data_IF_858079734424
#
_entry.id   IF_858079734424
#
_cell.length_a   1.000
_cell.length_b   1.000
_cell.length_c   1.000
_cell.angle_alpha   90.00
_cell.angle_beta   90.00
_cell.angle_gamma   90.00
#
_symmetry.space_group_name_H-M   'P 1'
#
loop_
_entity.id
_entity.type
_entity.pdbx_description
1 polymer ?
#
# COMPACT_ATOMS: atom_id res chain seq x y z
N UNK A 1 25.64 7.38 2.05
CA UNK A 1 25.63 8.75 1.97
C UNK A 1 26.79 8.96 2.91
N UNK A 2 27.96 10.22 2.26
CA UNK A 2 29.20 10.31 2.91
C UNK A 2 28.81 11.78 3.65
N UNK A 3 29.27 11.94 5.10
CA UNK A 3 29.68 12.51 5.76
C UNK A 3 29.27 14.10 5.36
N UNK A 4 29.74 14.71 4.17
CA UNK A 4 29.73 15.95 3.98
C UNK A 4 28.24 15.95 3.45
N UNK A 5 27.42 15.06 2.61
CA UNK A 5 26.50 15.27 2.22
C UNK A 5 25.43 14.63 3.46
N UNK A 6 25.60 14.29 4.17
CA UNK A 6 24.45 14.54 5.25
C UNK A 6 24.39 15.75 6.29
N UNK A 7 25.82 16.16 6.24
CA UNK A 7 25.65 17.76 7.06
C UNK A 7 25.13 18.65 6.04
N UNK A 8 25.27 18.32 4.85
CA UNK A 8 24.79 19.39 3.48
C UNK A 8 22.84 19.14 3.71
N UNK A 9 22.47 17.99 4.08
CA UNK A 9 20.77 17.72 3.90
C UNK A 9 20.43 18.25 5.32
N UNK A 10 21.18 18.08 6.59
CA UNK A 10 21.07 18.45 7.51
C UNK A 10 20.54 20.02 8.13
N UNK A 11 21.33 21.21 7.48
CA UNK A 11 21.67 22.15 7.20
C UNK A 11 20.36 22.80 6.06
N UNK A 12 19.90 22.18 4.97
CA UNK A 12 18.93 22.61 4.03
C UNK A 12 17.56 22.25 4.54
N UNK A 13 16.96 21.08 5.50
CA UNK A 13 15.45 20.48 6.21
C UNK A 13 16.08 21.84 7.10
N UNK A 14 17.10 22.16 7.90
CA UNK A 14 16.78 23.10 9.17
C UNK A 14 16.49 24.48 8.18
N UNK A 15 17.22 24.78 7.52
CA UNK A 15 16.64 26.02 6.36
C UNK A 15 15.41 26.20 5.84
N UNK A 16 14.88 25.57 5.15
CA UNK A 16 13.68 25.15 4.23
C UNK A 16 12.60 25.70 5.52
N UNK A 17 12.78 24.28 6.44
CA UNK A 17 11.63 24.81 7.82
C UNK A 17 11.68 25.84 8.56
N UNK A 18 12.86 26.25 9.06
CA UNK A 18 12.58 27.61 9.35
C UNK A 18 12.30 28.81 8.07
N UNK A 19 12.40 28.56 7.22
CA UNK A 19 11.99 30.04 6.22
C UNK A 19 10.62 29.61 5.80
N UNK A 20 10.07 28.50 5.68
CA UNK A 20 8.20 27.97 5.71
C UNK A 20 7.51 28.62 7.48
N UNK A 21 8.17 27.99 8.29
CA UNK A 21 7.55 28.92 9.67
C UNK A 21 7.97 30.25 9.77
N UNK A 22 8.31 31.11 9.26
CA UNK A 22 8.81 32.29 9.26
C UNK A 22 7.77 33.08 8.39
N UNK A 23 7.47 32.69 7.64
CA UNK A 23 6.27 32.41 5.87
C UNK A 23 5.02 32.61 6.94
N UNK A 24 4.70 31.99 8.18
CA UNK A 24 3.37 31.35 8.36
C UNK A 24 3.09 33.08 9.61
N UNK A 25 1.91 33.18 9.57
CA UNK A 25 1.17 33.82 11.10
C UNK A 25 1.60 33.24 12.49
N UNK A 26 1.15 33.87 13.55
CA UNK A 26 1.04 32.86 15.08
C UNK A 26 0.55 31.98 15.14
N UNK A 27 -1.20 32.28 14.84
CA UNK A 27 -1.96 31.77 14.98
C UNK A 27 -1.94 30.58 14.03
N UNK A 28 -1.24 30.40 12.91
CA UNK A 28 -1.28 29.49 11.94
C UNK A 28 0.02 28.68 12.54
N UNK A 29 1.01 28.91 13.32
CA UNK A 29 1.96 28.33 13.68
C UNK A 29 1.23 27.10 14.58
N UNK A 30 0.43 27.91 15.70
CA UNK A 30 0.10 27.75 16.92
C UNK A 30 -0.95 26.46 16.89
N UNK A 31 -2.28 26.66 15.70
CA UNK A 31 -3.21 25.67 15.14
C UNK A 31 -3.04 24.25 15.07
N UNK A 32 -1.75 24.04 15.15
CA UNK A 32 -1.40 22.63 14.50
C UNK A 32 -0.11 22.28 14.90
N UNK A 33 0.49 22.97 16.35
CA UNK A 33 2.18 22.49 17.04
C UNK A 33 2.66 22.58 15.72
N UNK A 34 3.28 23.25 15.17
CA UNK A 34 4.05 23.14 13.65
C UNK A 34 5.28 23.22 13.97
N UNK A 35 5.61 24.16 15.09
CA UNK A 35 7.18 24.23 15.20
C UNK A 35 7.72 22.83 15.53
N UNK A 36 6.82 22.25 16.95
CA UNK A 36 7.26 21.10 17.62
C UNK A 36 7.12 20.16 16.36
N UNK A 37 6.54 19.85 15.56
CA UNK A 37 6.16 18.78 14.37
C UNK A 37 7.53 18.88 13.36
N UNK A 38 7.79 19.98 13.25
CA UNK A 38 8.69 20.63 11.97
C UNK A 38 9.93 20.34 12.93
N UNK A 39 10.37 20.45 14.09
CA UNK A 39 11.32 20.11 15.34
C UNK A 39 11.82 18.21 15.51
N UNK A 40 10.46 18.10 15.93
CA UNK A 40 10.45 16.26 16.21
C UNK A 40 10.89 15.88 14.51
N UNK A 41 10.49 15.95 13.35
CA UNK A 41 11.15 15.85 11.69
C UNK A 41 12.13 15.93 11.46
N UNK A 42 12.59 17.27 12.07
CA UNK A 42 14.06 17.16 11.75
C UNK A 42 15.01 16.45 12.70
N UNK A 43 14.51 16.07 13.69
CA UNK A 43 15.26 14.87 14.99
C UNK A 43 15.49 13.83 14.19
N UNK A 44 14.06 13.53 13.71
CA UNK A 44 14.24 11.57 13.17
C UNK A 44 14.85 11.63 11.54
N UNK A 45 14.85 12.81 10.91
CA UNK A 45 16.12 12.66 9.75
C UNK A 45 17.50 12.86 9.88
N UNK A 46 17.60 13.50 11.28
CA UNK A 46 19.29 13.39 11.69
C UNK A 46 19.53 12.31 12.30
N UNK A 47 18.35 11.95 13.08
CA UNK A 47 18.50 10.07 13.28
C UNK A 47 18.40 9.42 11.84
N UNK A 48 17.93 9.41 11.19
CA UNK A 48 18.08 8.39 9.75
C UNK A 48 19.39 8.40 9.07
N UNK A 49 19.99 9.67 8.74
CA UNK A 49 20.66 10.20 7.98
C UNK A 49 22.46 9.64 8.77
N UNK A 50 22.29 9.37 9.94
CA UNK A 50 23.18 8.14 10.81
C UNK A 50 23.66 6.79 10.50
N UNK A 51 22.42 6.49 9.46
CA UNK A 51 22.23 5.07 9.17
C UNK A 51 22.75 5.01 8.27
N UNK A 52 23.26 3.18 7.82
CA UNK A 52 24.28 2.90 6.75
C UNK A 52 22.92 2.78 6.06
N UNK A 53 23.35 3.23 4.75
CA UNK A 53 22.37 2.78 3.26
C UNK A 53 22.33 1.54 3.37
N UNK A 54 21.16 1.32 2.48
CA UNK A 54 20.86 0.01 2.44
C UNK A 54 20.52 -1.00 3.43
N UNK A 55 20.97 -1.35 4.60
CA UNK A 55 20.92 -2.13 5.93
C UNK A 55 19.22 -1.98 6.33
N UNK A 56 18.98 -3.32 6.95
CA UNK A 56 17.99 -3.10 7.57
C UNK A 56 16.97 -2.45 8.54
N UNK A 57 18.28 -2.09 9.22
CA UNK A 57 18.26 -0.77 10.05
C UNK A 57 17.83 0.54 9.81
N UNK A 58 18.24 0.73 8.32
CA UNK A 58 18.56 2.23 7.09
C UNK A 58 16.66 2.57 7.18
N UNK A 59 15.66 1.31 6.92
CA UNK A 59 14.23 1.45 6.74
C UNK A 59 13.53 1.63 8.10
N UNK A 60 14.18 1.23 8.97
CA UNK A 60 13.25 1.13 10.54
C UNK A 60 12.56 2.46 10.81
N UNK A 61 13.24 3.82 10.36
CA UNK A 61 12.18 5.16 10.81
C UNK A 61 11.65 5.75 10.02
N UNK A 62 11.84 4.92 8.48
CA UNK A 62 10.71 5.53 7.13
C UNK A 62 9.22 5.79 7.58
N UNK A 63 9.06 4.48 7.99
CA UNK A 63 7.41 4.55 8.24
C UNK A 63 6.80 5.43 9.60
N UNK A 64 7.80 5.78 10.27
CA UNK A 64 7.33 7.07 11.31
C UNK A 64 7.69 8.08 11.08
N UNK A 65 8.81 8.43 9.98
CA UNK A 65 9.12 9.31 8.95
C UNK A 65 7.90 10.18 8.19
N UNK A 66 7.51 8.68 7.13
CA UNK A 66 6.43 9.15 6.48
C UNK A 66 5.34 9.96 6.97
N UNK A 67 4.79 8.78 7.91
CA UNK A 67 3.87 9.35 8.74
C UNK A 67 3.29 10.45 9.55
N UNK A 68 5.13 11.01 10.06
CA UNK A 68 4.99 12.32 10.37
C UNK A 68 4.77 13.21 9.39
N UNK A 69 5.07 13.33 7.67
CA UNK A 69 5.18 13.86 6.85
C UNK A 69 4.10 13.77 6.33
N UNK A 70 3.43 12.83 6.12
CA UNK A 70 2.12 12.52 5.39
C UNK A 70 0.94 13.79 6.56
N UNK A 71 0.95 13.66 7.46
CA UNK A 71 -0.12 14.07 8.62
C UNK A 71 0.50 15.75 8.13
N UNK A 72 1.78 15.88 8.26
CA UNK A 72 2.11 17.57 7.67
C UNK A 72 1.14 18.00 6.61
N UNK A 73 1.34 16.96 5.52
CA UNK A 73 0.42 17.73 4.59
C UNK A 73 -1.01 17.66 4.49
N UNK A 74 -1.58 16.72 5.16
CA UNK A 74 -2.97 16.36 5.22
C UNK A 74 -3.30 17.79 6.02
N UNK A 75 -2.14 18.68 7.39
CA UNK A 75 -3.01 19.14 8.11
C UNK A 75 -2.74 20.58 6.86
N UNK A 76 -1.57 20.79 6.72
CA UNK A 76 -1.84 21.75 5.07
C UNK A 76 -2.78 22.02 4.22
N UNK A 77 -3.33 21.03 4.09
CA UNK A 77 -4.72 20.70 3.38
C UNK A 77 -6.13 21.36 3.81
N UNK A 78 -5.85 20.58 5.31
CA UNK A 78 -7.06 20.63 6.53
C UNK A 78 -7.32 22.04 7.06
N UNK A 79 -5.96 22.86 7.19
CA UNK A 79 -6.20 23.86 7.22
C UNK A 79 -6.06 25.36 6.45
N UNK A 80 -5.93 24.81 5.77
CA UNK A 80 -5.26 26.03 4.08
C UNK A 80 -4.56 26.79 4.27
N UNK A 81 -2.89 26.16 4.87
CA UNK A 81 -1.75 26.60 5.07
C UNK A 81 -1.23 26.58 3.90
N UNK A 82 -0.74 27.37 3.47
CA UNK A 82 0.69 27.38 1.85
C UNK A 82 1.30 26.43 2.23
N UNK A 83 1.39 25.55 0.83
CA UNK A 83 1.67 24.15 1.10
C UNK A 83 3.27 24.48 0.82
N UNK A 84 3.76 23.16 1.91
CA UNK A 84 5.11 22.76 1.78
C UNK A 84 5.81 21.75 1.41
N UNK A 85 6.55 21.40 -0.36
CA UNK A 85 6.58 20.18 -0.72
C UNK A 85 7.37 18.84 -0.64
N UNK A 86 8.20 19.37 1.03
CA UNK A 86 8.77 18.01 1.63
C UNK A 86 9.89 17.74 0.36
N UNK A 87 10.59 18.46 -0.46
CA UNK A 87 11.56 18.05 -1.72
C UNK A 87 12.74 17.35 -0.95
N UNK A 88 13.09 17.81 -0.33
CA UNK A 88 14.66 17.08 0.55
C UNK A 88 14.63 15.88 1.46
N UNK A 89 13.25 16.27 1.83
CA UNK A 89 12.53 15.35 2.77
C UNK A 89 12.38 13.62 2.26
N UNK A 90 11.82 14.20 1.31
CA UNK A 90 10.92 13.10 -0.03
C UNK A 90 12.88 12.35 -0.67
N UNK A 91 13.00 13.34 -1.11
CA UNK A 91 14.41 13.32 -1.56
C UNK A 91 15.43 11.62 -1.00
N UNK A 92 15.76 12.23 0.17
CA UNK A 92 16.19 11.64 1.48
C UNK A 92 15.97 10.20 1.71
N UNK A 93 14.72 10.04 1.69
CA UNK A 93 13.74 8.52 2.40
C UNK A 93 14.32 7.98 0.99
N UNK A 94 13.65 8.60 -0.13
CA UNK A 94 13.70 7.81 -1.95
C UNK A 94 15.17 7.08 -1.80
N UNK A 95 16.28 7.79 -1.64
CA UNK A 95 17.58 7.81 -1.48
C UNK A 95 17.54 5.96 -0.37
N UNK A 96 17.21 6.32 0.34
CA UNK A 96 17.15 5.13 1.76
C UNK A 96 16.90 3.93 1.24
N UNK A 97 15.45 4.14 0.37
CA UNK A 97 14.43 2.90 0.15
C UNK A 97 15.06 2.38 -1.30
N UNK A 98 15.66 2.98 -1.72
CA UNK A 98 16.00 2.24 -3.78
C UNK A 98 17.43 1.35 -3.04
N UNK A 99 18.36 1.75 -1.97
CA UNK A 99 19.22 1.20 -1.74
C UNK A 99 19.11 -0.17 -0.66
N UNK A 100 17.95 -0.17 -0.52
CA UNK A 100 17.43 -1.13 0.66
C UNK A 100 17.07 -2.15 -0.70
N UNK A 101 16.33 -1.52 -1.01
CA UNK A 101 15.24 -2.36 -2.22
C UNK A 101 15.90 -2.75 -3.05
N UNK A 102 17.45 -2.26 -3.70
CA UNK A 102 17.91 -3.14 -4.49
C UNK A 102 18.80 -3.85 -3.99
N UNK A 103 19.13 -4.17 -2.71
CA UNK A 103 19.68 -5.30 -1.66
C UNK A 103 18.62 -6.43 -1.45
N UNK A 104 17.30 -6.20 -1.63
CA UNK A 104 16.15 -7.07 -1.74
C UNK A 104 15.71 -7.82 -2.98
N UNK A 105 16.63 -6.97 -4.26
CA UNK A 105 15.58 -7.09 -5.56
C UNK A 105 17.12 -8.23 -5.33
N UNK A 106 18.54 -7.60 -6.02
CA UNK A 106 19.55 -8.45 -5.86
C UNK A 106 19.91 -9.80 -5.62
N UNK A 107 19.25 -10.27 -3.40
CA UNK A 107 19.13 -11.55 -3.02
C UNK A 107 17.98 -11.51 -3.13
N UNK A 108 17.04 -11.45 -4.04
CA UNK A 108 15.59 -11.60 -4.17
C UNK A 108 14.62 -12.30 -3.24
N UNK A 109 14.85 -11.21 -1.72
CA UNK A 109 14.66 -11.53 -0.79
C UNK A 109 15.15 -12.35 -0.09
N UNK A 110 16.67 -12.92 0.10
CA UNK A 110 17.22 -13.72 0.64
C UNK A 110 16.96 -15.03 0.14
N UNK A 111 16.60 -15.09 -1.28
CA UNK A 111 16.20 -16.70 -1.69
C UNK A 111 14.27 -16.72 -1.48
N UNK A 112 14.01 -16.42 -0.94
CA UNK A 112 12.56 -16.84 -0.62
C UNK A 112 11.46 -16.31 -1.92
N UNK A 113 11.79 -15.64 -2.87
CA UNK A 113 11.49 -15.69 -3.79
C UNK A 113 11.92 -16.42 -4.91
N UNK A 114 10.83 -17.43 -5.61
CA UNK A 114 11.45 -18.05 -7.00
C UNK A 114 11.85 -17.66 -7.73
N UNK A 115 10.53 -16.83 -8.15
CA UNK A 115 10.45 -16.01 -9.21
C UNK A 115 10.71 -14.30 -9.20
N UNK A 116 11.34 -13.61 -10.49
CA UNK A 116 11.72 -12.80 -10.62
C UNK A 116 10.40 -11.23 -10.81
N UNK A 117 9.32 -11.74 -11.18
CA UNK A 117 8.07 -11.62 -10.88
C UNK A 117 7.52 -11.50 -9.54
N UNK A 118 8.03 -12.04 -8.55
CA UNK A 118 7.45 -12.19 -7.15
C UNK A 118 8.70 -11.22 -6.53
N UNK A 119 9.84 -11.42 -6.65
CA UNK A 119 10.18 -9.83 -6.15
C UNK A 119 10.22 -8.54 -6.43
N UNK A 120 10.20 -8.24 -7.52
CA UNK A 120 9.58 -7.41 -8.03
C UNK A 120 7.94 -6.96 -7.40
N UNK A 121 6.68 -7.58 -7.70
CA UNK A 121 5.67 -7.46 -6.30
C UNK A 121 5.86 -7.46 -5.07
N UNK A 122 6.64 -7.97 -4.05
CA UNK A 122 7.29 -8.17 -2.78
C UNK A 122 7.78 -6.81 -2.71
N UNK A 123 8.76 -5.87 -4.07
CA UNK A 123 9.14 -4.41 -3.64
C UNK A 123 8.25 -3.38 -3.26
N UNK A 124 7.16 -3.93 -4.40
CA UNK A 124 6.07 -2.83 -4.39
C UNK A 124 5.39 -3.04 -3.08
N UNK A 125 4.75 -4.09 -2.87
CA UNK A 125 4.34 -4.53 -1.56
C UNK A 125 5.02 -3.94 -0.07
N UNK A 126 6.28 -3.77 -0.40
CA UNK A 126 7.00 -3.35 0.58
C UNK A 126 7.46 -1.86 0.75
N UNK A 127 7.08 -1.04 -0.59
CA UNK A 127 6.72 0.29 -1.02
C UNK A 127 5.44 0.82 -0.44
N UNK A 128 4.05 0.17 -0.76
CA UNK A 128 3.03 0.46 -0.68
C UNK A 128 2.64 0.20 1.40
N UNK A 129 3.30 -1.11 1.56
CA UNK A 129 2.16 -1.33 3.15
C UNK A 129 3.54 -1.63 3.71
N UNK A 130 4.54 -2.49 3.75
CA UNK A 130 5.75 -2.95 4.96
C UNK A 130 6.39 -1.57 5.24
N UNK A 131 6.71 -0.48 4.54
CA UNK A 131 7.50 0.68 4.62
C UNK A 131 6.91 1.74 5.56
N UNK A 132 5.69 1.52 4.99
CA UNK A 132 4.74 2.43 5.51
C UNK A 132 4.56 2.52 6.85
N UNK A 133 4.56 1.19 7.27
CA UNK A 133 3.53 0.71 8.47
C UNK A 133 4.62 -0.70 9.13
N UNK A 134 5.31 -0.20 10.23
CA UNK A 134 6.16 -0.73 10.83
C UNK A 134 5.51 -1.91 11.68
N UNK A 135 4.69 -2.23 12.15
CA UNK A 135 3.92 -3.37 13.07
C UNK A 135 2.71 -4.62 12.13
N UNK A 136 3.94 -4.18 10.45
CA UNK A 136 3.09 -5.73 9.88
C UNK A 136 4.04 -6.09 9.13
N UNK A 137 3.54 -7.46 9.56
CA UNK A 137 4.14 -9.47 9.25
C UNK A 137 3.89 -9.17 7.73
N UNK A 138 4.77 -9.50 7.33
CA UNK A 138 4.41 -9.94 5.50
C UNK A 138 5.26 -11.25 5.65
N UNK A 139 4.34 -12.65 5.33
CA UNK A 139 5.13 -13.39 5.61
C UNK A 139 5.22 -13.86 3.39
N UNK A 140 6.07 -14.50 3.02
CA UNK A 140 6.46 -15.12 1.81
C UNK A 140 6.14 -16.21 2.08
N UNK A 141 5.60 -16.98 1.03
CA UNK A 141 5.52 -18.42 0.79
C UNK A 141 4.26 -19.17 1.86
N UNK A 142 3.23 -18.29 2.35
CA UNK A 142 2.62 -18.49 3.56
C UNK A 142 1.81 -19.43 2.92
N UNK A 143 1.76 -20.72 3.95
CA UNK A 143 0.65 -22.10 4.14
C UNK A 143 -0.27 -21.91 5.04
N UNK A 144 -1.19 -21.14 5.01
CA UNK A 144 -2.40 -21.00 6.30
C UNK A 144 -2.59 -22.56 6.60
N UNK A 145 -3.16 -22.56 7.67
CA UNK A 145 -3.87 -23.93 8.23
C UNK A 145 -5.38 -23.98 7.64
N UNK A 146 -6.16 -22.92 7.08
CA UNK A 146 -7.31 -23.05 6.52
C UNK A 146 -6.98 -23.25 4.76
N UNK A 147 -6.12 -23.45 4.83
CA UNK A 147 -6.00 -23.37 3.00
C UNK A 147 -5.53 -24.75 2.64
N UNK A 148 -6.42 -25.75 2.48
CA UNK A 148 -5.78 -27.24 2.29
C UNK A 148 -7.07 -27.77 1.18
N UNK A 149 -6.22 -28.59 -0.06
CA UNK A 149 -6.76 -28.61 -0.82
C UNK A 149 -7.80 -29.73 -1.22
N UNK A 150 -8.77 -29.94 -1.43
CA UNK A 150 -10.87 -30.54 -0.91
C UNK A 150 -9.64 -31.92 -1.26
N UNK A 151 -9.14 -32.04 -2.85
CA UNK A 151 -9.13 -33.45 -3.55
C UNK A 151 -8.00 -34.50 -2.81
N UNK A 152 -6.80 -33.48 -2.52
CA UNK A 152 -5.80 -34.26 -2.13
C UNK A 152 -5.33 -34.25 -0.29
N UNK A 153 -6.10 -33.08 0.42
CA UNK A 153 -5.68 -33.16 1.94
C UNK A 153 -4.62 -32.31 1.86
N UNK A 154 -3.61 -31.82 0.92
CA UNK A 154 -2.49 -30.85 0.95
C UNK A 154 -2.47 -29.86 1.48
N UNK A 155 -1.66 -28.89 2.25
CA UNK A 155 -1.89 -27.31 2.56
C UNK A 155 -1.42 -27.32 1.33
N UNK A 156 -2.23 -25.98 1.04
CA UNK A 156 -1.45 -24.67 -0.40
C UNK A 156 -1.27 -23.97 0.03
N UNK A 157 -0.45 -22.70 -1.07
CA UNK A 157 0.32 -21.59 -0.33
C UNK A 157 -0.07 -20.76 -1.00
N UNK A 158 0.64 -19.28 -0.31
CA UNK A 158 0.18 -18.32 -1.07
C UNK A 158 1.98 -17.43 -0.98
N UNK A 159 1.76 -16.95 -2.00
CA UNK A 159 3.14 -16.16 -1.92
C UNK A 159 3.13 -14.97 -1.24
N UNK A 160 2.42 -14.07 -1.15
CA UNK A 160 2.68 -13.09 0.30
C UNK A 160 1.59 -13.15 1.01
N UNK A 161 1.28 -12.75 1.83
CA UNK A 161 0.61 -12.56 3.32
C UNK A 161 0.99 -11.58 4.12
N UNK A 162 -0.50 -10.81 3.51
CA UNK A 162 -0.12 -9.57 4.78
C UNK A 162 -1.28 -9.37 5.64
N UNK A 163 -1.68 -10.15 6.43
CA UNK A 163 -2.05 -10.46 7.82
C UNK A 163 -3.07 -9.44 8.84
N UNK A 164 -2.38 -7.95 8.71
CA UNK A 164 -3.14 -7.23 9.40
C UNK A 164 -3.91 -6.41 8.43
N UNK A 165 -3.77 -6.51 7.24
CA UNK A 165 -4.55 -6.16 6.10
C UNK A 165 -5.81 -7.00 5.31
N UNK A 166 -5.35 -7.95 5.64
CA UNK A 166 -6.46 -9.27 5.54
C UNK A 166 -6.26 -9.62 3.83
N UNK A 167 -4.80 -8.96 3.51
CA UNK A 167 -4.71 -8.95 1.71
C UNK A 167 -3.72 -10.48 1.60
N UNK A 168 -3.99 -11.22 0.47
CA UNK A 168 -3.29 -11.93 0.31
C UNK A 168 -2.90 -11.89 -1.13
N UNK A 169 -1.72 -12.38 -1.93
CA UNK A 169 -1.37 -12.06 -2.97
C UNK A 169 -1.02 -13.25 -3.92
N UNK A 170 -1.13 -13.88 -5.00
CA UNK A 170 -0.38 -15.07 -6.02
C UNK A 170 -0.06 -14.34 -7.20
N UNK A 171 1.04 -14.21 -7.76
CA UNK A 171 1.55 -13.57 -8.78
C UNK A 171 1.59 -15.25 -9.91
N UNK A 172 0.83 -14.69 -10.86
CA UNK A 172 0.17 -15.57 -12.05
C UNK A 172 1.28 -15.67 -13.22
N UNK A 173 1.96 -16.92 -13.39
CA UNK A 173 2.68 -16.55 -14.13
C UNK A 173 1.97 -17.73 -15.74
N UNK A 174 2.42 -17.74 -16.58
CA UNK A 174 1.62 -18.32 -18.07
C UNK A 174 1.03 -19.61 -17.66
N UNK A 175 1.17 -20.27 -16.79
CA UNK A 175 0.40 -21.63 -17.09
C UNK A 175 -0.84 -21.48 -16.62
N UNK A 176 -0.81 -20.50 -15.56
CA UNK A 176 -2.13 -20.48 -14.77
C UNK A 176 -3.47 -19.75 -15.59
N UNK A 177 -2.39 -19.37 -16.83
CA UNK A 177 -3.83 -19.48 -18.35
C UNK A 177 -4.58 -20.38 -19.15
N UNK A 178 -3.65 -21.77 -18.91
CA UNK A 178 -3.69 -22.76 -20.26
C UNK A 178 -3.27 -23.96 -19.41
N UNK A 179 -3.46 -24.24 -18.47
CA UNK A 179 -3.46 -25.44 -17.85
C UNK A 179 -4.62 -25.56 -16.92
N UNK A 180 -5.30 -26.75 -17.09
CA UNK A 180 -6.92 -26.51 -16.36
C UNK A 180 -6.52 -26.84 -14.82
N UNK A 181 -5.45 -27.33 -14.20
CA UNK A 181 -5.36 -27.74 -12.92
C UNK A 181 -4.90 -26.42 -12.42
N UNK A 182 -4.12 -25.86 -12.75
CA UNK A 182 -3.70 -24.56 -12.23
C UNK A 182 -4.84 -23.37 -12.19
N UNK A 183 -5.82 -23.44 -12.88
CA UNK A 183 -6.90 -22.94 -13.22
C UNK A 183 -8.12 -23.59 -11.48
N UNK A 184 -8.30 -24.62 -12.13
CA UNK A 184 -8.78 -25.18 -10.78
C UNK A 184 -8.24 -24.95 -9.46
N UNK A 185 -6.99 -24.83 -9.62
CA UNK A 185 -6.26 -24.39 -7.84
C UNK A 185 -6.54 -23.05 -7.76
N UNK A 186 -6.51 -22.40 -8.69
CA UNK A 186 -6.87 -20.80 -8.18
C UNK A 186 -8.20 -20.34 -7.74
N UNK A 187 -8.85 -21.00 -8.36
CA UNK A 187 -10.32 -21.12 -7.97
C UNK A 187 -10.95 -21.39 -6.76
N UNK A 188 -10.13 -22.98 -6.19
CA UNK A 188 -10.43 -23.03 -4.76
C UNK A 188 -9.43 -22.26 -4.05
N UNK A 189 -8.73 -21.66 -4.40
CA UNK A 189 -7.79 -20.40 -3.71
C UNK A 189 -8.39 -19.50 -3.03
N UNK A 190 -8.98 -18.84 -3.97
CA UNK A 190 -9.93 -18.09 -4.14
C UNK A 190 -11.39 -17.76 -3.03
N UNK A 191 -12.27 -19.28 -3.45
CA UNK A 191 -13.27 -19.55 -2.45
C UNK A 191 -12.64 -19.22 -0.96
N UNK A 192 -11.63 -20.12 -0.56
CA UNK A 192 -11.12 -20.23 0.38
C UNK A 192 -10.44 -19.34 0.98
N UNK A 193 -9.77 -18.42 0.73
CA UNK A 193 -9.35 -16.95 1.08
C UNK A 193 -11.15 -16.03 1.17
N UNK A 194 -11.63 -16.19 0.49
CA UNK A 194 -13.11 -15.03 0.33
C UNK A 194 -13.68 -15.65 1.94
N UNK A 195 -14.31 -17.58 2.25
CA UNK A 195 -14.85 -17.87 2.90
C UNK A 195 -13.90 -17.34 4.40
N UNK A 196 -12.45 -17.43 4.50
CA UNK A 196 -11.96 -16.75 5.34
C UNK A 196 -11.86 -15.34 5.79
N UNK A 197 -12.86 -14.98 4.85
CA UNK A 197 -12.48 -13.02 5.14
C UNK A 197 -11.11 -12.38 4.75
N UNK A 198 -10.10 -12.98 3.75
CA UNK A 198 -9.27 -12.86 3.51
C UNK A 198 -9.16 -12.11 1.46
N UNK A 199 -9.13 -11.18 1.32
CA UNK A 199 -9.06 -10.93 -0.21
C UNK A 199 -7.46 -11.77 -0.86
N UNK A 200 -7.47 -12.22 -1.81
CA UNK A 200 -6.68 -12.70 -2.36
C UNK A 200 -6.83 -12.04 -3.75
N UNK A 201 -5.52 -11.05 -3.98
CA UNK A 201 -5.36 -10.33 -5.16
C UNK A 201 -4.45 -11.54 -6.24
N UNK A 202 -4.53 -11.99 -7.57
CA UNK A 202 -4.12 -12.60 -8.24
C UNK A 202 -3.69 -11.20 -9.17
N UNK A 203 -1.73 -11.67 -9.76
CA UNK A 203 -1.00 -10.37 -10.48
C UNK A 203 -0.60 -11.12 -11.15
N UNK A 204 -0.28 -10.46 -11.74
CA UNK A 204 0.65 -11.47 -13.40
C UNK A 204 2.01 -10.13 -13.46
N UNK A 205 2.08 -10.28 -14.85
CA UNK A 205 3.67 -9.74 -15.49
C UNK A 205 2.88 -8.35 -15.80
N UNK A 206 1.91 -8.07 -16.81
CA UNK A 206 0.91 -7.10 -17.18
C UNK A 206 0.78 -5.89 -16.46
N UNK A 207 0.44 -6.74 -15.13
CA UNK A 207 0.36 -5.30 -14.24
C UNK A 207 1.21 -5.31 -13.38
N UNK A 208 2.27 -5.72 -13.40
CA UNK A 208 3.33 -4.80 -12.69
C UNK A 208 3.92 -3.59 -13.24
N UNK A 209 3.32 -2.81 -12.70
CA UNK A 209 3.98 -1.33 -11.93
C UNK A 209 2.62 -0.49 -10.96
N UNK A 210 3.37 0.41 -10.89
CA UNK A 210 3.00 1.19 -9.56
C UNK A 210 1.44 1.56 -9.51
N UNK A 211 1.40 2.45 -10.84
CA UNK A 211 -0.17 2.51 -11.04
C UNK A 211 -1.10 1.79 -10.85
N UNK A 212 -1.08 0.36 -11.58
CA UNK A 212 -1.42 -0.91 -11.92
C UNK A 212 -1.37 -1.39 -10.74
N UNK A 213 -1.07 -1.44 -10.25
CA UNK A 213 -1.04 -2.52 -8.85
C UNK A 213 -1.69 -1.87 -7.86
N UNK A 214 -1.48 -0.45 -7.49
CA UNK A 214 -2.41 0.65 -6.46
C UNK A 214 -3.76 0.49 -6.85
N UNK A 215 -4.07 0.56 -8.37
CA UNK A 215 -5.50 0.48 -8.75
C UNK A 215 -6.22 -1.15 -8.36
N UNK A 216 -5.24 -2.19 -8.72
CA UNK A 216 -5.59 -3.42 -8.41
C UNK A 216 -6.07 -3.89 -6.77
N UNK A 217 -4.78 -3.13 -6.17
CA UNK A 217 -5.02 -3.67 -4.76
C UNK A 217 -6.38 -2.53 -4.03
N UNK A 218 -6.44 -1.35 -4.40
CA UNK A 218 -7.66 -0.51 -3.75
C UNK A 218 -9.33 -1.48 -4.06
N UNK A 219 -9.34 -1.46 -5.18
CA UNK A 219 -10.14 -1.73 -6.31
C UNK A 219 -10.74 -3.35 -6.19
N UNK A 220 -9.67 -4.39 -5.89
CA UNK A 220 -10.03 -5.85 -5.57
C UNK A 220 -10.50 -5.56 -3.90
N UNK A 221 -10.33 -4.77 -3.08
CA UNK A 221 -10.60 -4.31 -2.00
C UNK A 221 -12.10 -4.00 -1.41
N UNK A 222 -11.99 -2.78 -2.42
CA UNK A 222 -13.23 -1.98 -2.59
C UNK A 222 -14.48 -3.14 -2.86
N UNK A 223 -14.21 -4.10 -4.08
CA UNK A 223 -15.19 -4.73 -4.46
C UNK A 223 -15.33 -6.37 -3.79
N UNK A 224 -14.21 -6.66 -2.80
CA UNK A 224 -14.70 -7.97 -1.65
C UNK A 224 -15.39 -7.02 -1.02
N UNK A 225 -15.51 -5.73 -0.31
CA UNK A 225 -16.28 -5.65 0.84
C UNK A 225 -17.52 -4.71 0.04
N UNK A 226 -17.85 -4.82 -1.02
CA UNK A 226 -19.16 -4.60 -1.90
C UNK A 226 -19.47 -2.99 -1.92
N UNK A 227 -18.13 -2.23 -1.46
CA UNK A 227 -18.35 -0.51 -2.09
C UNK A 227 -18.72 -0.16 -3.41
N UNK A 228 -19.73 0.26 -3.85
CA UNK A 228 -19.92 0.66 -5.36
C UNK A 228 -19.73 1.84 -5.73
N UNK A 229 -19.30 2.59 -6.35
CA UNK A 229 -18.93 3.99 -6.66
C UNK A 229 -20.77 4.59 -7.44
N UNK A 230 -21.27 5.26 -6.40
CA UNK A 230 -22.82 6.03 -6.92
C UNK A 230 -22.44 7.79 -6.57
N UNK A 231 -22.32 8.17 -8.23
CA UNK A 231 -22.29 9.73 -7.90
C UNK A 231 -20.73 9.88 -7.74
N UNK A 232 -20.82 11.12 -6.54
CA UNK A 232 -19.68 11.55 -6.61
C UNK A 232 -18.69 10.60 -5.26
N UNK A 233 -19.58 9.70 -5.16
CA UNK A 233 -18.96 9.04 -3.83
C UNK A 233 -18.88 7.62 -3.31
N UNK A 234 -18.30 7.01 -2.44
CA UNK A 234 -18.16 5.59 -2.43
C UNK A 234 -19.86 5.57 -1.31
N UNK A 235 -20.66 3.93 -1.91
CA UNK A 235 -21.40 3.72 -1.05
C UNK A 235 -21.75 2.09 -0.77
N UNK A 236 -22.07 1.75 0.35
CA UNK A 236 -21.33 0.71 0.81
C UNK A 236 -23.37 -0.40 0.65
N UNK A 237 -23.11 -1.25 -0.72
CA UNK A 237 -24.42 -2.30 -1.43
C UNK A 237 -24.05 -3.80 -0.27
N UNK A 238 -25.35 -3.19 0.47
CA UNK A 238 -25.22 -4.71 1.45
C UNK A 238 -25.33 -5.94 0.67
N UNK A 239 -25.91 -5.91 -0.25
CA UNK A 239 -26.57 -7.21 -0.89
C UNK A 239 -25.46 -7.62 -2.06
N UNK A 240 -24.22 -7.29 -2.05
CA UNK A 240 -23.57 -7.39 -3.19
C UNK A 240 -22.02 -7.70 -2.32
N UNK A 241 -22.36 -8.08 -0.47
CA UNK A 241 -20.87 -8.28 0.24
C UNK A 241 -20.66 -9.83 -0.11
N UNK A 242 -19.16 -9.66 -0.64
CA UNK A 242 -18.66 -11.81 -0.79
C UNK A 242 -18.52 -11.80 0.70
N UNK A 243 -18.31 -10.66 1.61
CA UNK A 243 -17.57 -10.89 2.79
C UNK A 243 -18.54 -10.29 3.48
N UNK A 244 -19.02 -11.32 4.45
CA UNK A 244 -19.80 -10.88 5.88
C UNK A 244 -19.05 -9.54 6.87
N UNK A 245 -19.38 -8.82 6.20
CA UNK A 245 -18.53 -7.15 6.86
C UNK A 245 -18.65 -6.88 8.05
N UNK A 246 -17.48 -7.35 8.67
CA UNK A 246 -17.24 -6.78 10.10
C UNK A 246 -16.10 -5.44 10.17
N UNK A 247 -16.39 -4.79 11.21
CA UNK A 247 -15.52 -3.71 11.60
C UNK A 247 -14.40 -3.65 10.92
N UNK A 248 -13.60 -4.26 11.53
CA UNK A 248 -12.16 -4.58 11.35
C UNK A 248 -11.76 -4.45 10.02
N UNK A 249 -12.41 -5.56 8.64
CA UNK A 249 -12.10 -5.45 7.51
C UNK A 249 -12.26 -4.19 6.86
N UNK A 250 -13.25 -3.00 7.00
CA UNK A 250 -13.13 -2.04 6.72
C UNK A 250 -11.68 -1.10 7.35
N UNK A 251 -11.17 -1.49 8.81
CA UNK A 251 -10.34 -0.63 8.83
C UNK A 251 -8.74 -0.70 8.18
N UNK A 252 -9.18 -2.00 8.22
CA UNK A 252 -8.03 -2.54 7.16
C UNK A 252 -8.18 -2.32 5.37
N UNK A 253 -9.29 -2.23 5.23
CA UNK A 253 -9.11 -1.19 3.65
C UNK A 253 -8.89 -0.05 3.78
N UNK A 254 -9.35 0.64 4.83
CA UNK A 254 -9.57 2.11 4.68
C UNK A 254 -7.59 2.72 5.19
N UNK A 255 -6.93 1.56 5.98
CA UNK A 255 -5.71 1.77 6.28
C UNK A 255 -4.44 1.35 5.13
N UNK A 256 -4.98 0.33 4.51
CA UNK A 256 -4.55 0.31 3.11
C UNK A 256 -4.49 0.94 2.04
N UNK A 257 -5.55 1.47 1.97
CA UNK A 257 -5.95 3.17 0.74
C UNK A 257 -4.87 3.88 1.09
N UNK A 258 -4.68 5.03 2.56
CA UNK A 258 -4.24 5.44 2.97
C UNK A 258 -2.82 4.67 2.99
N UNK A 259 -2.38 3.62 3.12
CA UNK A 259 -1.19 3.61 2.88
C UNK A 259 -0.35 3.55 1.44
N UNK A 260 -0.92 3.24 0.35
CA UNK A 260 -1.20 3.22 -0.80
C UNK A 260 -0.56 4.39 -1.25
N UNK A 261 -1.95 5.43 -0.91
CA UNK A 261 -1.72 7.13 -1.34
C UNK A 261 -0.55 7.61 -0.96
N UNK A 262 -0.38 7.47 0.53
CA UNK A 262 0.87 7.89 1.47
C UNK A 262 1.99 7.67 0.63
N UNK A 263 2.16 6.03 0.02
CA UNK A 263 3.79 6.21 -1.04
C UNK A 263 3.32 6.55 -2.05
N UNK A 264 2.25 6.97 -3.25
CA UNK A 264 2.20 7.70 -4.11
C UNK A 264 2.59 9.12 -3.75
N UNK A 265 2.59 9.21 -3.16
CA UNK A 265 3.15 11.10 -2.21
C UNK A 265 4.53 11.41 -1.99
N UNK A 266 4.74 10.13 -1.03
CA UNK A 266 6.28 9.98 -0.67
C UNK A 266 7.51 9.27 -1.34
N UNK A 267 7.19 8.35 -2.13
CA UNK A 267 8.03 7.10 -2.20
C UNK A 267 8.18 7.45 -4.03
N UNK A 268 7.65 8.59 -4.72
CA UNK A 268 7.68 8.40 -6.26
C UNK A 268 8.96 8.24 -6.92
N UNK A 269 9.90 8.74 -6.99
CA UNK A 269 11.50 7.83 -7.13
C UNK A 269 11.61 6.70 -7.07
N UNK A 270 11.14 6.18 -5.74
CA UNK A 270 11.45 4.41 -5.51
C UNK A 270 10.11 3.79 -6.40
N UNK A 271 9.37 4.06 -6.61
CA UNK A 271 8.39 3.69 -7.17
C UNK A 271 8.16 3.66 -9.00
N UNK A 272 9.14 4.93 -9.40
CA UNK A 272 9.93 4.58 -10.57
C UNK A 272 10.79 4.20 -10.99
N UNK A 273 11.94 3.72 -10.00
CA UNK A 273 12.80 3.18 -9.56
C UNK A 273 12.04 1.44 -10.17
N UNK A 274 10.92 1.25 -9.54
CA UNK A 274 10.71 -0.05 -9.82
C UNK A 274 10.24 -0.57 -10.74
N UNK A 275 9.31 0.79 -11.38
CA UNK A 275 8.53 0.52 -12.61
C UNK A 275 9.53 0.37 -13.64
N UNK A 276 10.36 0.65 -13.73
CA UNK A 276 11.68 0.87 -14.94
C UNK A 276 12.30 -0.84 -14.76
N UNK A 277 12.36 -1.04 -13.51
CA UNK A 277 12.60 -2.97 -13.25
C UNK A 277 11.26 -3.71 -14.39
N UNK A 278 10.31 -3.12 -13.70
CA UNK A 278 9.19 -4.12 -14.37
C UNK A 278 8.83 -4.15 -16.06
N UNK A 279 8.95 -2.84 -16.30
CA UNK A 279 9.18 -2.52 -18.01
C UNK A 279 9.82 -3.79 -18.71
N UNK A 280 11.25 -3.30 -18.02
CA UNK A 280 12.37 -4.25 -18.40
C UNK A 280 11.92 -5.78 -18.25
N UNK A 281 10.93 -5.97 -17.32
CA UNK A 281 10.86 -7.78 -17.14
C UNK A 281 9.86 -7.97 -18.28
N UNK A 282 9.02 -7.19 -18.08
CA UNK A 282 8.06 -7.78 -19.31
C UNK A 282 8.15 -7.29 -20.65
N UNK A 283 9.13 -6.77 -21.32
CA UNK A 283 9.30 -6.55 -22.46
C UNK A 283 9.99 -8.17 -22.83
N UNK A 284 11.05 -8.43 -21.53
CA UNK A 284 11.59 -9.44 -21.63
C UNK A 284 10.78 -11.12 -21.66
N UNK A 285 10.00 -10.96 -21.18
CA UNK A 285 8.71 -11.70 -21.12
C UNK A 285 7.58 -11.95 -21.57
N UNK A 286 7.51 -11.20 -22.64
CA UNK A 286 6.27 -11.23 -24.34
C UNK A 286 6.06 -12.09 -24.89
N UNK A 287 7.16 -12.34 -25.15
CA UNK A 287 7.72 -13.67 -26.10
C UNK A 287 7.37 -15.04 -25.38
N UNK A 288 8.14 -15.20 -23.90
CA UNK A 288 7.16 -16.35 -23.46
C UNK A 288 6.56 -16.77 -23.00
N UNK A 289 6.06 -15.43 -22.35
CA UNK A 289 4.41 -15.65 -21.36
C UNK A 289 4.17 -14.35 -21.86
N UNK A 290 3.02 -14.65 -23.11
CA UNK A 290 2.70 -13.65 -24.10
C UNK A 290 0.51 -13.79 -23.50
N UNK A 291 0.52 -14.24 -22.62
CA UNK A 291 -1.17 -13.99 -21.97
C UNK A 291 -0.53 -13.35 -20.66
N UNK A 292 0.09 -13.75 -19.94
CA UNK A 292 0.59 -13.35 -18.55
C UNK A 292 0.91 -11.93 -18.60
N UNK A 293 1.85 -11.60 -19.62
CA UNK A 293 2.19 -10.28 -19.84
C UNK A 293 1.17 -9.13 -20.54
N UNK A 294 0.38 -9.55 -21.15
CA UNK A 294 -0.97 -9.01 -22.06
C UNK A 294 -1.73 -8.46 -21.60
N UNK A 295 -2.65 -9.96 -20.68
CA UNK A 295 -4.18 -9.66 -19.55
C UNK A 295 -3.90 -9.95 -18.59
N UNK A 296 -4.40 -9.16 -17.69
CA UNK A 296 -4.45 -8.92 -16.71
C UNK A 296 -5.12 -10.00 -15.81
N UNK A 297 -4.40 -10.04 -14.41
CA UNK A 297 -5.20 -11.76 -13.90
C UNK A 297 -6.13 -11.32 -13.33
N UNK A 298 -7.30 -11.97 -13.34
CA UNK A 298 -8.74 -11.78 -13.15
C UNK A 298 -8.82 -11.75 -11.40
N UNK A 299 -9.35 -10.69 -10.92
CA UNK A 299 -10.00 -10.32 -9.69
C UNK A 299 -11.27 -11.23 -9.56
N UNK A 300 -11.42 -10.94 -8.18
CA UNK A 300 -12.36 -12.22 -7.51
C UNK A 300 -14.07 -11.51 -8.35
N UNK A 301 -13.65 -10.38 -8.07
CA UNK A 301 -14.98 -9.80 -8.85
C UNK A 301 -14.77 -8.43 -10.02
N UNK A 302 -15.12 -8.65 -11.33
CA UNK A 302 -14.91 -7.69 -12.00
C UNK A 302 -15.89 -6.95 -11.93
N UNK A 303 -15.58 -5.56 -11.63
CA UNK A 303 -16.39 -4.46 -11.53
C UNK A 303 -15.85 -3.42 -12.78
N UNK A 304 -16.40 -2.64 -13.50
CA UNK A 304 -16.37 -1.59 -14.66
C UNK A 304 -16.21 -0.26 -13.95
N UNK A 305 -16.02 -0.47 -12.97
CA UNK A 305 -15.78 1.01 -11.93
C UNK A 305 -14.43 1.00 -10.88
N UNK A 306 -13.64 0.64 -11.27
CA UNK A 306 -12.59 0.93 -10.98
C UNK A 306 -12.20 2.46 -10.53
N UNK A 307 -11.56 2.68 -9.51
CA UNK A 307 -11.27 4.59 -9.02
C UNK A 307 -9.85 4.43 -8.84
N UNK A 308 -9.44 5.69 -8.88
CA UNK A 308 -7.99 5.90 -8.74
C UNK A 308 -7.88 5.81 -7.08
N UNK A 309 -6.28 5.46 -6.74
CA UNK A 309 -6.36 5.57 -5.49
C UNK A 309 -6.68 6.69 -4.72
N UNK A 310 -6.18 8.16 -5.83
CA UNK A 310 -6.68 9.06 -4.55
C UNK A 310 -8.13 9.27 -4.46
N UNK A 311 -8.67 8.77 -5.50
CA UNK A 311 -10.23 9.04 -5.57
C UNK A 311 -10.59 7.93 -3.89
N UNK A 312 -10.00 6.76 -4.37
CA UNK A 312 -10.69 6.13 -2.83
C UNK A 312 -9.92 7.13 -1.96
N UNK A 313 -8.85 7.26 -1.57
CA UNK A 313 -8.68 7.86 -0.70
C UNK A 313 -9.61 9.37 0.02
N UNK A 314 -9.77 10.10 -0.74
CA UNK A 314 -10.62 10.85 -0.87
C UNK A 314 -11.97 10.22 -0.10
N UNK A 315 -12.74 9.33 -0.74
CA UNK A 315 -13.98 9.16 -0.48
C UNK A 315 -14.04 8.17 0.81
N UNK A 316 -13.11 8.08 1.44
CA UNK A 316 -12.83 7.48 2.62
C UNK A 316 -13.39 8.03 3.95
N UNK A 317 -13.65 9.27 3.44
CA UNK A 317 -14.29 9.90 4.77
C UNK A 317 -15.66 9.33 4.51
N UNK A 318 -16.57 9.08 4.00
CA UNK A 318 -17.76 9.08 3.50
C UNK A 318 -18.37 7.79 3.92
N UNK A 319 -17.46 6.49 4.21
CA UNK A 319 -17.39 5.45 4.46
C UNK A 319 -17.00 5.55 5.88
N UNK A 320 -16.56 6.42 6.82
CA UNK A 320 -16.71 6.70 8.37
C UNK A 320 -17.99 7.23 8.56
N UNK A 321 -18.65 8.00 7.59
CA UNK A 321 -19.92 8.47 8.24
C UNK A 321 -20.78 7.74 8.09
N UNK A 322 -21.31 7.00 6.91
CA UNK A 322 -21.89 5.69 7.04
C UNK A 322 -22.57 4.77 8.03
N UNK A 323 -20.67 4.03 8.65
CA UNK A 323 -21.04 3.13 9.89
C UNK A 323 -21.69 3.85 11.13
N UNK A 324 -21.16 5.08 11.15
CA UNK A 324 -21.60 6.38 12.21
C UNK A 324 -23.17 6.43 12.70
N UNK A 325 -23.47 6.60 11.38
CA UNK A 325 -25.06 6.43 11.23
C UNK A 325 -26.00 5.15 11.55
N UNK A 326 -25.71 4.32 11.18
CA UNK A 326 -26.04 2.87 11.51
C UNK A 326 -26.11 2.35 13.10
N UNK A 327 -25.25 2.69 13.42
CA UNK A 327 -24.87 2.53 15.32
C UNK A 327 -25.84 2.89 16.04
N UNK A 328 -26.40 4.35 15.84
CA UNK A 328 -27.39 4.60 16.46
C UNK A 328 -29.01 3.83 16.74
N UNK A 329 -29.19 3.51 18.08
CA UNK A 329 -30.55 2.64 18.11
C UNK A 329 -31.59 4.00 18.17
N UNK A 330 -32.43 3.45 16.82
CA UNK A 330 -33.95 4.49 17.28
C UNK A 330 -34.33 4.09 18.56
N UNK A 331 -34.02 5.51 19.22
CA UNK A 331 -34.86 5.17 20.70
C UNK A 331 -35.77 5.39 20.23
N UNK A 332 -36.70 4.37 20.24
CA UNK A 332 -38.15 4.07 19.88
C UNK A 332 -38.82 5.18 21.30
N UNK A 333 -39.17 6.42 20.67
CA UNK A 333 -40.41 7.12 21.63
C UNK A 333 -42.26 6.17 21.72
N UNK A 334 -41.87 5.68 22.87
CA UNK A 334 -42.86 4.96 23.21
C UNK A 334 -43.88 6.16 23.13
N UNK A 335 -45.60 5.77 22.74
CA UNK A 335 -46.25 6.74 22.81
C UNK A 335 -46.71 6.48 24.01
N UNK A 336 -47.15 7.90 24.63
CA UNK A 336 -47.48 8.18 26.65
C UNK A 336 -48.89 7.61 26.72
#
# INVERSE_FOLDING_TARGET
MELKLRKKYKAIIKSNHKAYLAALTEQQKATANLEGRFKNLRNKFSTQLRKESGSANSVKLISTISRNLFGLQEDFIRLSLPRYEFQAEKEIINEYLVSFLEQQRTTQYAGECQYYGETLLNIYLDLFITLTCSKNSKNIEHKPGFLINPKTGNNLELDVLLENFLLAFEFQGESHYREEKEKEKDQVKLSMCAENKLVLIPVNISQLSSTNLMKLICNSVKDAIGLDAEGKGLMLQRNKNNLNLHKKHLNAYMKACQRIYLASTLFQRSLEWADDYAKRFRDTQQSRNPISSSTEAPRLSLNDNDMSVQELYYNLKFIKASTKSSQRPQRSCAPT
#
